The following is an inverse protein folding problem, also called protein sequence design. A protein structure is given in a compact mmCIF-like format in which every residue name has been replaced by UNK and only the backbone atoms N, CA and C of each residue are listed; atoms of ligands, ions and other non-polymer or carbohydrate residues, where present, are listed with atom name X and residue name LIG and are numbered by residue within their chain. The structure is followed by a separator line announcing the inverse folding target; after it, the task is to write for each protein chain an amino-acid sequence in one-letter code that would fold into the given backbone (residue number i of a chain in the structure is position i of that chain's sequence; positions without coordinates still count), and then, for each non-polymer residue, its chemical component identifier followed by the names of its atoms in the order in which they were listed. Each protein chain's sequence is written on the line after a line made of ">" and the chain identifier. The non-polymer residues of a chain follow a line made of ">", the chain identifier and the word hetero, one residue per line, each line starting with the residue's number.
data_IF_944406114777
#
_entry.id   IF_944406114777
#
_cell.length_a   1.000
_cell.length_b   1.000
_cell.length_c   1.000
_cell.angle_alpha   90.00
_cell.angle_beta   90.00
_cell.angle_gamma   90.00
#
_symmetry.space_group_name_H-M   'P 1'
#
loop_
_entity.id
_entity.type
_entity.pdbx_description
1 polymer ?
#
# COMPACT_ATOMS: atom_id res chain seq x y z
N UNK A 1 -7.60 -22.51 -5.31
CA UNK A 1 -7.45 -23.06 -3.72
C UNK A 1 -7.44 -22.07 -3.00
N UNK A 2 -8.05 -22.80 -2.15
CA UNK A 2 -8.00 -21.29 -0.55
C UNK A 2 -7.01 -22.11 0.33
N UNK A 3 -5.76 -21.69 0.87
CA UNK A 3 -4.90 -22.39 1.64
C UNK A 3 -4.97 -21.34 2.98
N UNK A 4 -4.47 -21.36 4.04
CA UNK A 4 -4.68 -21.19 5.30
C UNK A 4 -2.56 -20.59 5.88
N UNK A 5 -2.25 -20.32 4.94
CA UNK A 5 -0.54 -19.69 4.75
C UNK A 5 -0.57 -18.97 6.00
N UNK A 6 -1.53 -17.85 5.16
CA UNK A 6 -1.47 -16.84 5.92
C UNK A 6 -2.90 -15.95 6.89
N UNK A 7 -3.07 -17.51 7.24
CA UNK A 7 -4.69 -16.99 8.42
C UNK A 7 -4.33 -16.38 9.20
N UNK A 8 -5.12 -15.24 9.64
CA UNK A 8 -4.93 -14.37 10.90
C UNK A 8 -4.17 -13.03 10.76
N UNK A 9 -3.35 -13.27 9.28
CA UNK A 9 -2.41 -12.59 9.37
C UNK A 9 -2.75 -10.89 8.73
N UNK A 10 -2.07 -9.74 9.15
CA UNK A 10 -2.89 -8.72 8.53
C UNK A 10 -2.07 -8.05 7.55
N UNK A 11 -2.66 -7.55 6.70
CA UNK A 11 -1.86 -7.45 5.48
C UNK A 11 -2.53 -6.06 4.95
N UNK A 12 -1.73 -5.16 4.82
CA UNK A 12 -1.94 -3.33 4.01
C UNK A 12 -1.30 -3.39 2.69
N UNK A 13 -2.24 -2.95 1.72
CA UNK A 13 -1.71 -3.24 0.34
C UNK A 13 -2.51 -1.19 -0.23
N UNK A 14 -1.37 -0.67 -0.66
CA UNK A 14 -1.68 0.52 -1.15
C UNK A 14 -1.89 0.21 -2.42
N UNK A 15 -2.98 0.89 -3.26
CA UNK A 15 -3.18 0.80 -4.84
C UNK A 15 -3.82 -0.66 -4.91
N UNK A 16 -4.18 -1.48 -4.00
CA UNK A 16 -5.07 -2.56 -4.49
C UNK A 16 -6.49 -2.91 -5.31
N UNK A 17 -7.12 -1.88 -5.54
CA UNK A 17 -8.33 -1.69 -6.20
C UNK A 17 -8.16 -1.74 -6.93
N UNK A 18 -7.21 -2.51 -8.05
CA UNK A 18 -7.31 -2.75 -9.30
C UNK A 18 -5.85 -3.37 -10.21
N UNK A 19 -6.02 -4.13 -10.97
CA UNK A 19 -4.21 -4.24 -11.73
C UNK A 19 -3.39 -5.28 -10.38
N UNK A 20 -2.33 -4.80 -10.47
CA UNK A 20 -1.33 -6.06 -9.53
C UNK A 20 -1.90 -6.37 -8.22
N UNK A 21 -1.87 -4.61 -7.78
CA UNK A 21 -2.47 -4.59 -6.34
C UNK A 21 -3.10 -5.39 -5.69
N UNK A 22 -4.33 -5.56 -6.81
CA UNK A 22 -5.68 -6.19 -6.94
C UNK A 22 -5.37 -7.71 -6.45
N UNK A 23 -4.38 -8.31 -7.63
CA UNK A 23 -4.39 -9.45 -7.23
C UNK A 23 -3.97 -10.02 -6.31
N UNK A 24 -2.61 -9.18 -5.83
CA UNK A 24 -1.87 -9.63 -4.68
C UNK A 24 -2.85 -9.22 -3.53
N UNK A 25 -3.62 -8.46 -3.31
CA UNK A 25 -4.90 -8.64 -2.37
C UNK A 25 -5.37 -9.51 -2.19
N UNK A 26 -5.97 -9.94 -3.38
CA UNK A 26 -6.86 -11.52 -3.70
C UNK A 26 -6.31 -12.78 -3.20
N UNK A 27 -5.39 -12.99 -3.50
CA UNK A 27 -3.92 -13.90 -3.08
C UNK A 27 -3.87 -13.93 -1.53
N UNK A 28 -3.89 -13.18 -0.96
CA UNK A 28 -3.45 -12.82 0.52
C UNK A 28 -5.15 -13.38 0.96
N UNK A 29 -6.20 -12.57 0.61
CA UNK A 29 -7.51 -13.06 0.90
C UNK A 29 -7.51 -14.33 0.82
N UNK A 30 -7.32 -15.09 -0.37
CA UNK A 30 -7.25 -16.67 -0.47
C UNK A 30 -6.69 -17.34 0.33
N UNK A 31 -5.48 -16.90 0.98
CA UNK A 31 -4.79 -17.73 1.53
C UNK A 31 -4.85 -17.49 3.41
N UNK A 32 -5.52 -16.88 3.73
CA UNK A 32 -6.75 -16.68 4.82
C UNK A 32 -6.30 -15.25 5.70
N UNK A 33 -5.66 -14.44 4.86
CA UNK A 33 -5.45 -13.18 5.65
C UNK A 33 -6.52 -11.93 5.18
N UNK A 34 -6.21 -10.95 6.63
CA UNK A 34 -7.04 -10.26 7.02
C UNK A 34 -6.43 -8.94 6.23
N UNK A 35 -6.89 -8.64 4.77
CA UNK A 35 -6.48 -7.73 4.05
C UNK A 35 -6.77 -6.45 4.07
N UNK A 36 -6.45 -5.21 4.11
CA UNK A 36 -6.91 -3.57 4.42
C UNK A 36 -5.91 -2.92 2.78
N UNK A 37 -7.12 -2.78 2.39
CA UNK A 37 -6.43 -2.10 1.28
C UNK A 37 -6.95 -0.54 1.45
N UNK A 38 -6.00 0.02 0.78
CA UNK A 38 -6.61 1.58 0.50
C UNK A 38 -5.60 2.48 -0.84
N UNK A 39 -6.67 2.99 -1.64
CA UNK A 39 -6.84 3.41 -2.94
C UNK A 39 -7.24 4.75 -2.82
N UNK A 40 -6.98 6.03 -3.79
CA UNK A 40 -8.01 6.64 -4.20
C UNK A 40 -9.22 6.57 -5.00
N UNK A 41 -9.15 5.58 -5.59
CA UNK A 41 -10.28 4.88 -6.41
C UNK A 41 -11.27 4.89 -5.33
N UNK A 42 -12.51 4.56 -5.85
CA UNK A 42 -13.76 4.46 -5.37
C UNK A 42 -14.29 2.80 -4.92
N UNK A 43 -14.46 2.84 -4.10
CA UNK A 43 -14.63 1.21 -3.75
C UNK A 43 -15.02 0.79 -2.33
N UNK A 44 -14.98 -0.69 -2.27
CA UNK A 44 -15.37 -1.21 -1.08
C UNK A 44 -14.34 -1.06 0.61
N UNK A 45 -13.22 -0.77 -0.32
CA UNK A 45 -11.90 -0.99 0.37
C UNK A 45 -11.72 1.08 1.14
N UNK A 46 -10.91 1.35 1.68
CA UNK A 46 -10.70 2.19 2.36
C UNK A 46 -10.17 3.21 1.15
N UNK A 47 -11.08 4.62 1.07
CA UNK A 47 -11.08 5.57 -0.09
C UNK A 47 -10.20 6.22 0.55
N UNK A 48 -8.80 6.93 -0.10
CA UNK A 48 -7.60 7.85 0.25
C UNK A 48 -6.90 8.01 -0.80
N UNK A 49 -6.47 9.29 -0.64
CA UNK A 49 -4.84 9.66 -1.57
C UNK A 49 -3.94 9.49 -0.42
N UNK A 50 -3.09 8.41 -0.94
CA UNK A 50 -1.92 8.20 0.23
C UNK A 50 -0.32 9.51 0.35
N UNK A 51 -1.14 10.34 -0.65
CA UNK A 51 -0.37 11.61 -0.75
C UNK A 51 -0.21 12.73 0.36
N UNK A 52 -1.34 12.60 1.06
CA UNK A 52 -1.55 13.23 2.45
C UNK A 52 -1.32 12.43 3.30
N UNK A 53 -0.81 13.20 4.38
CA UNK A 53 -0.12 12.63 5.14
C UNK A 53 -1.28 12.16 6.45
N UNK A 54 -2.09 13.37 6.39
CA UNK A 54 -3.08 12.98 7.14
C UNK A 54 -4.36 12.13 6.56
N UNK A 55 -4.16 11.43 5.58
CA UNK A 55 -5.05 10.27 4.98
C UNK A 55 -4.37 8.70 5.82
N UNK A 56 -2.89 8.96 5.57
CA UNK A 56 -2.27 7.52 5.93
C UNK A 56 -2.67 7.45 7.62
N UNK A 57 -2.29 8.68 8.23
CA UNK A 57 -2.88 8.44 9.40
C UNK A 57 -4.04 8.25 9.78
N UNK A 58 -5.12 8.66 9.16
CA UNK A 58 -6.30 8.34 9.49
C UNK A 58 -6.68 6.53 9.22
N UNK A 59 -6.22 6.00 8.25
CA UNK A 59 -5.70 4.72 8.33
C UNK A 59 -5.08 3.93 8.92
N UNK A 60 -3.85 4.16 9.38
CA UNK A 60 -3.37 3.65 10.42
C UNK A 60 -4.35 3.40 11.52
N UNK A 61 -4.86 4.63 11.77
CA UNK A 61 -5.72 4.54 13.31
C UNK A 61 -7.09 3.93 13.23
N UNK A 62 -7.41 3.10 12.08
CA UNK A 62 -8.53 2.65 11.55
C UNK A 62 -8.18 1.19 11.17
N UNK A 63 -6.99 0.72 11.35
CA UNK A 63 -6.37 -0.75 11.19
C UNK A 63 -6.01 -1.04 12.99
N UNK A 64 -5.44 0.31 12.88
CA UNK A 64 -5.12 -0.65 14.83
C UNK A 64 -5.91 -0.14 15.83
N UNK A 65 -6.97 0.33 15.64
CA UNK A 65 -8.20 -0.05 16.22
C UNK A 65 -9.19 -1.48 16.41
N UNK A 66 -8.45 -2.29 15.20
CA UNK A 66 -9.11 -3.52 14.94
C UNK A 66 -8.22 -4.65 15.31
N UNK A 67 -6.58 -4.28 14.90
CA UNK A 67 -5.44 -5.01 15.20
C UNK A 67 -4.68 -4.76 15.91
N UNK A 68 -4.00 -5.66 17.10
CA UNK A 68 -2.92 -5.18 17.46
C UNK A 68 -1.47 -5.02 16.37
N UNK A 69 -1.51 -5.77 15.67
CA UNK A 69 -0.24 -5.90 14.72
C UNK A 69 -0.42 -6.25 13.31
N UNK A 70 0.28 -5.47 12.65
CA UNK A 70 0.85 -5.71 10.95
C UNK A 70 1.55 -6.93 10.72
N UNK A 71 1.79 -7.74 9.62
CA UNK A 71 2.61 -8.63 9.22
C UNK A 71 3.05 -8.61 8.33
N UNK A 72 2.26 -7.72 7.14
CA UNK A 72 2.64 -7.53 5.84
C UNK A 72 2.14 -6.41 5.54
N UNK A 73 3.32 -5.31 4.46
CA UNK A 73 2.82 -4.05 4.44
C UNK A 73 3.25 -4.07 2.37
N UNK A 74 2.43 -3.96 1.76
CA UNK A 74 2.74 -3.84 0.39
C UNK A 74 2.81 -2.63 -0.02
N UNK A 75 3.67 -1.94 -0.92
CA UNK A 75 3.58 -0.61 -1.15
C UNK A 75 3.65 -0.99 -2.82
N UNK A 76 2.29 -1.05 -2.99
CA UNK A 76 2.34 -1.00 -4.63
C UNK A 76 1.85 -0.21 -5.44
N UNK A 77 0.97 0.86 -4.50
CA UNK A 77 0.70 2.47 -5.49
C UNK A 77 1.78 2.86 -6.28
N UNK A 78 2.37 3.07 -7.68
CA UNK A 78 2.18 3.95 -8.30
C UNK A 78 1.67 4.74 -8.71
N UNK A 79 3.01 6.30 -8.51
CA UNK A 79 2.74 7.65 -9.25
C UNK A 79 2.20 7.19 -11.22
N UNK A 80 1.34 8.06 -11.83
CA UNK A 80 1.72 8.24 -13.25
C UNK A 80 2.80 9.12 -13.51
N UNK A 81 3.72 8.61 -13.90
CA UNK A 81 5.02 9.23 -14.27
C UNK A 81 4.85 9.61 -15.71
N UNK A 82 5.25 11.03 -15.85
CA UNK A 82 5.07 11.98 -17.26
C UNK A 82 6.91 11.81 -17.82
N UNK A 83 7.06 12.05 -19.07
CA UNK A 83 8.60 12.57 -19.62
C UNK A 83 8.85 13.33 -18.73
N UNK A 84 10.50 13.63 -18.43
CA UNK A 84 10.52 14.97 -17.71
C UNK A 84 10.47 16.08 -18.88
N UNK A 85 10.09 16.03 -19.89
CA UNK A 85 9.77 17.11 -20.43
C UNK A 85 8.06 17.52 -20.61
N UNK A 86 7.44 17.05 -19.80
CA UNK A 86 5.95 17.12 -20.13
C UNK A 86 5.57 17.53 -18.26
N UNK A 87 6.59 16.46 -17.78
CA UNK A 87 6.35 16.45 -16.33
C UNK A 87 6.53 18.10 -15.74
N UNK A 88 5.48 18.54 -15.04
CA UNK A 88 5.77 19.77 -14.14
C UNK A 88 6.05 19.29 -12.72
N UNK A 89 6.48 20.91 -11.98
CA UNK A 89 6.85 20.31 -10.82
C UNK A 89 5.84 19.84 -9.72
N UNK A 90 4.78 20.45 -9.89
CA UNK A 90 3.78 19.73 -9.12
C UNK A 90 3.61 18.24 -9.14
N UNK A 91 3.61 18.12 -9.95
CA UNK A 91 3.40 16.94 -11.26
C UNK A 91 4.57 15.80 -10.42
N UNK A 92 5.49 16.03 -10.26
CA UNK A 92 6.39 15.43 -9.51
C UNK A 92 6.36 15.63 -8.48
N UNK A 93 6.33 16.44 -7.73
CA UNK A 93 5.99 16.36 -6.21
C UNK A 93 4.94 14.91 -5.83
N UNK A 94 4.12 15.28 -6.16
CA UNK A 94 2.99 14.45 -6.29
C UNK A 94 3.39 13.19 -6.12
N UNK A 95 4.48 12.91 -7.50
CA UNK A 95 4.64 11.60 -7.40
C UNK A 95 5.78 11.02 -6.22
N UNK A 96 6.49 11.85 -6.17
CA UNK A 96 7.31 11.68 -5.02
C UNK A 96 6.62 11.45 -3.52
N UNK A 97 5.48 11.65 -3.77
CA UNK A 97 4.48 11.33 -2.30
C UNK A 97 3.89 10.32 -2.12
N UNK A 98 3.40 10.13 -3.64
CA UNK A 98 2.87 8.43 -3.64
C UNK A 98 3.77 7.54 -3.37
N UNK A 99 5.48 7.65 -4.49
CA UNK A 99 5.87 6.37 -4.27
C UNK A 99 6.76 6.24 -3.52
N UNK A 100 7.24 7.53 -2.85
CA UNK A 100 8.39 6.96 -1.66
C UNK A 100 7.75 7.64 -0.51
N UNK A 101 7.20 8.82 -0.28
CA UNK A 101 6.98 9.34 0.81
C UNK A 101 6.01 8.65 1.69
N UNK A 102 5.21 8.07 1.04
CA UNK A 102 3.87 7.35 1.36
C UNK A 102 4.22 6.31 1.86
N UNK A 103 5.10 5.27 1.09
CA UNK A 103 5.91 4.53 1.72
C UNK A 103 6.46 4.22 3.21
N UNK A 104 7.54 5.68 3.08
CA UNK A 104 8.37 5.53 4.63
C UNK A 104 7.28 5.64 5.30
N UNK A 105 6.29 6.74 5.36
CA UNK A 105 5.67 6.86 6.37
C UNK A 105 4.34 5.97 6.92
N UNK A 106 3.82 5.06 5.76
CA UNK A 106 3.00 3.61 6.42
C UNK A 106 3.50 3.25 7.32
N UNK A 107 5.05 2.77 6.89
CA UNK A 107 5.86 2.09 7.31
C UNK A 107 6.17 3.01 8.98
N UNK A 108 6.61 3.78 9.17
CA UNK A 108 6.56 4.79 10.44
C UNK A 108 5.77 4.70 10.99
N UNK A 109 4.03 4.75 10.19
CA UNK A 109 2.77 4.83 11.41
C UNK A 109 3.08 3.29 11.91
N UNK A 110 3.10 2.15 11.47
CA UNK A 110 2.54 0.97 12.19
C UNK A 110 4.30 0.15 12.72
N UNK A 111 5.27 1.03 12.81
CA UNK A 111 6.98 0.34 12.96
C UNK A 111 6.35 -0.19 14.39
N UNK A 112 5.71 0.08 15.68
CA UNK A 112 5.70 -0.47 17.05
C UNK A 112 4.67 -1.39 16.87
N UNK A 113 3.94 -1.91 15.85
CA UNK A 113 2.89 -2.56 15.66
C UNK A 113 3.09 -4.04 14.83
N UNK A 114 4.56 -3.93 13.79
CA UNK A 114 4.50 -4.93 13.00
C UNK A 114 5.26 -6.04 13.70
N UNK A 115 4.66 -6.97 13.46
CA UNK A 115 5.17 -8.90 14.17
C UNK A 115 6.55 -9.03 13.97
N UNK A 116 7.05 -9.97 14.50
CA UNK A 116 7.84 -10.49 14.62
C UNK A 116 7.90 -11.64 13.60
N UNK A 117 8.79 -11.15 12.36
CA UNK A 117 9.41 -11.49 10.74
C UNK A 117 7.89 -11.04 10.58
N UNK A 118 7.71 -9.80 10.18
CA UNK A 118 7.07 -9.15 9.31
C UNK A 118 7.65 -8.34 8.00
N UNK A 119 6.89 -8.79 7.33
CA UNK A 119 7.80 -8.60 6.01
C UNK A 119 6.87 -6.69 5.34
N UNK A 120 7.70 -6.04 4.41
CA UNK A 120 7.40 -5.02 3.68
C UNK A 120 7.99 -5.39 2.24
N UNK A 121 6.82 -5.28 1.64
CA UNK A 121 7.11 -5.36 0.02
C UNK A 121 7.14 -4.21 -0.57
N UNK A 122 8.17 -3.92 -1.44
CA UNK A 122 8.08 -2.81 -2.42
C UNK A 122 8.12 -3.46 -3.72
N UNK A 123 6.69 -2.58 -4.53
CA UNK A 123 6.64 -3.07 -6.10
C UNK A 123 6.97 -2.41 -6.76
N UNK A 124 7.94 -2.61 -7.49
CA UNK A 124 8.52 -1.32 -8.69
C UNK A 124 8.17 -1.92 -10.20
N UNK A 125 8.14 -1.07 -10.52
CA UNK A 125 7.69 -0.85 -12.47
C UNK A 125 9.17 -1.43 -13.29
N UNK A 126 9.22 -2.41 -13.85
CA UNK A 126 10.51 -2.43 -14.41
C UNK A 126 10.41 -1.60 -15.97
N UNK A 127 9.49 -0.65 -15.80
CA UNK A 127 9.50 0.98 -16.72
C UNK A 127 10.54 1.85 -16.57
N UNK A 128 10.52 1.59 -15.07
CA UNK A 128 11.89 2.78 -14.64
C UNK A 128 13.15 2.59 -14.95
N UNK A 129 13.41 1.11 -15.58
CA UNK A 129 14.72 0.84 -15.67
C UNK A 129 14.78 1.07 -17.62
N UNK A 130 13.71 1.68 -17.69
CA UNK A 130 14.08 1.92 -19.51
C UNK A 130 14.14 3.47 -20.00
N UNK A 131 15.49 3.40 -20.61
CA UNK A 131 15.35 5.32 -20.63
C UNK A 131 15.17 5.65 -21.49
#
# INVERSE_FOLDING_TARGET
>A
MQTDTFKDKVVIVTGGANGIGRCISDEFRNQGAIVYVIDKQEGEHYVGDISKKEVLEAFAIEVLSKHNKVDVIVNNALPLMKGIDECSYEEFQYALSVGVTASFYLVKLFMSHLADGASIINISSSRDRMS
#
